data_IF_698396115808
#
_entry.id   IF_698396115808
#
_cell.length_a   1.000
_cell.length_b   1.000
_cell.length_c   1.000
_cell.angle_alpha   90.00
_cell.angle_beta   90.00
_cell.angle_gamma   90.00
#
_symmetry.space_group_name_H-M   'P 1'
#
loop_
_entity.id
_entity.type
_entity.pdbx_description
1 polymer ?
#
# COMPACT_ATOMS: atom_id res chain seq x y z
N UNK A 1 14.44 9.64 -32.74
CA UNK A 1 14.01 9.05 -32.17
C UNK A 1 14.12 8.84 -30.73
N UNK A 2 13.60 8.80 -29.88
CA UNK A 2 13.24 8.69 -28.76
C UNK A 2 13.37 7.12 -28.26
N UNK A 3 14.48 7.09 -27.84
CA UNK A 3 15.08 5.42 -27.22
C UNK A 3 13.98 5.04 -26.54
N UNK A 4 13.77 3.39 -26.59
CA UNK A 4 12.92 2.94 -25.34
C UNK A 4 13.36 3.05 -23.71
N UNK A 5 14.67 3.37 -23.76
CA UNK A 5 15.50 3.82 -22.20
C UNK A 5 15.17 5.06 -21.77
N UNK A 6 15.27 5.95 -22.28
CA UNK A 6 15.03 7.89 -22.50
C UNK A 6 13.41 8.16 -21.77
N UNK A 7 12.25 7.31 -22.76
CA UNK A 7 11.00 6.96 -22.52
C UNK A 7 11.14 6.65 -21.33
N UNK A 8 11.68 5.49 -20.44
CA UNK A 8 11.25 4.86 -19.23
C UNK A 8 11.90 6.17 -18.33
N UNK A 9 13.18 6.74 -18.44
CA UNK A 9 13.66 7.43 -17.43
C UNK A 9 12.51 8.81 -17.16
N UNK A 10 11.87 9.34 -18.19
CA UNK A 10 11.20 10.15 -18.30
C UNK A 10 9.93 10.04 -17.54
N UNK A 11 9.23 8.84 -17.63
CA UNK A 11 7.88 8.12 -16.54
C UNK A 11 8.59 7.80 -15.02
N UNK A 12 9.72 7.62 -14.97
CA UNK A 12 10.26 6.82 -13.53
C UNK A 12 11.17 6.98 -12.51
N UNK A 13 11.70 8.61 -13.36
CA UNK A 13 12.41 9.34 -12.73
C UNK A 13 13.99 8.34 -13.55
N UNK A 14 14.59 7.14 -13.37
CA UNK A 14 15.63 6.20 -14.60
C UNK A 14 14.98 4.63 -13.72
N UNK A 15 14.88 3.91 -14.93
CA UNK A 15 14.76 2.33 -14.83
C UNK A 15 16.06 1.53 -15.11
N UNK A 16 16.55 1.13 -13.61
CA UNK A 16 17.21 -0.08 -14.23
C UNK A 16 16.55 -1.54 -13.86
N UNK A 17 16.84 -1.40 -15.38
CA UNK A 17 16.39 -2.90 -16.00
C UNK A 17 17.17 -3.89 -15.09
N UNK A 18 16.37 -4.83 -14.50
CA UNK A 18 16.66 -6.08 -13.74
C UNK A 18 16.73 -7.59 -14.16
N UNK A 19 15.57 -7.83 -15.15
CA UNK A 19 15.44 -8.87 -16.05
C UNK A 19 14.24 -8.93 -17.01
N UNK A 20 14.67 -9.32 -17.91
CA UNK A 20 13.51 -9.42 -19.05
C UNK A 20 13.18 -10.72 -19.18
N UNK A 21 11.47 -10.94 -19.61
CA UNK A 21 10.97 -12.24 -19.39
C UNK A 21 10.15 -12.13 -20.75
N UNK A 22 9.57 -13.30 -21.56
CA UNK A 22 9.44 -13.39 -22.60
C UNK A 22 7.42 -12.20 -23.01
N UNK A 23 6.96 -12.29 -21.70
CA UNK A 23 6.25 -11.41 -21.24
C UNK A 23 6.32 -9.64 -20.58
N UNK A 24 7.68 -9.84 -20.59
CA UNK A 24 7.65 -7.60 -20.46
C UNK A 24 9.19 -7.60 -19.45
N UNK A 25 9.15 -6.50 -18.69
CA UNK A 25 10.47 -6.31 -18.25
C UNK A 25 10.46 -6.21 -16.90
N UNK A 26 11.02 -6.65 -16.11
CA UNK A 26 11.49 -6.10 -14.72
C UNK A 26 12.33 -4.80 -14.20
N UNK A 27 11.60 -4.27 -13.57
CA UNK A 27 12.26 -2.76 -13.92
C UNK A 27 11.89 -1.93 -12.04
N UNK A 28 13.24 -1.12 -11.91
CA UNK A 28 13.31 -0.54 -10.72
C UNK A 28 12.55 1.10 -11.12
N UNK A 29 11.44 1.42 -9.82
CA UNK A 29 11.19 2.70 -10.11
C UNK A 29 11.37 3.12 -8.78
N UNK A 30 12.59 4.56 -9.08
CA UNK A 30 13.18 5.35 -8.50
C UNK A 30 11.83 6.28 -7.91
N UNK A 31 11.05 6.44 -8.37
CA UNK A 31 10.17 7.48 -7.77
C UNK A 31 9.00 7.12 -6.55
N UNK A 32 8.51 5.53 -6.88
CA UNK A 32 8.34 4.86 -5.22
C UNK A 32 9.51 3.83 -5.10
N UNK A 33 10.45 4.18 -5.51
CA UNK A 33 11.36 3.19 -5.00
C UNK A 33 10.64 1.63 -4.62
N UNK A 34 10.31 1.12 -5.81
CA UNK A 34 9.79 -0.34 -5.95
C UNK A 34 10.14 -0.79 -7.28
N UNK A 35 9.92 -2.50 -7.42
CA UNK A 35 10.49 -2.82 -8.54
C UNK A 35 8.71 -3.24 -9.21
N UNK A 36 8.53 -2.62 -10.45
CA UNK A 36 7.07 -3.44 -11.28
C UNK A 36 7.41 -4.19 -12.17
N UNK A 37 6.49 -5.17 -12.80
CA UNK A 37 6.96 -5.43 -14.06
C UNK A 37 5.99 -4.81 -14.83
N UNK A 38 6.68 -4.32 -16.31
CA UNK A 38 5.94 -3.81 -17.17
C UNK A 38 5.75 -3.99 -18.49
N UNK A 39 5.56 -3.80 -19.43
CA UNK A 39 5.47 -3.71 -21.00
C UNK A 39 5.11 -2.51 -21.27
N UNK A 40 6.12 -2.45 -22.66
CA UNK A 40 5.93 -0.80 -23.36
C UNK A 40 6.37 -1.61 -24.55
N UNK A 41 4.97 -0.81 -25.43
CA UNK A 41 4.50 -1.01 -26.92
C UNK A 41 3.68 0.13 -27.44
N UNK A 42 3.42 0.56 -28.61
CA UNK A 42 2.62 1.00 -29.47
C UNK A 42 2.30 0.31 -30.24
N UNK A 43 1.65 -1.16 -30.28
CA UNK A 43 0.88 -1.87 -30.75
C UNK A 43 -0.14 -2.23 -30.62
N UNK A 44 -1.52 -1.93 -30.95
CA UNK A 44 -2.53 -1.53 -30.22
C UNK A 44 -3.26 -2.95 -29.98
N UNK A 45 -2.88 -4.06 -30.54
CA UNK A 45 -3.42 -5.50 -30.74
C UNK A 45 -2.40 -5.85 -29.63
N UNK A 46 -1.61 -5.81 -29.47
CA UNK A 46 -0.35 -6.13 -28.26
C UNK A 46 -1.36 -5.57 -26.89
N UNK A 47 -1.90 -4.44 -26.65
CA UNK A 47 -2.48 -3.34 -25.67
C UNK A 47 -3.89 -4.06 -25.58
N UNK A 48 -4.78 -4.52 -26.71
CA UNK A 48 -6.16 -4.72 -26.39
C UNK A 48 -5.40 -6.15 -25.72
N UNK A 49 -4.68 -7.10 -26.22
CA UNK A 49 -4.42 -8.53 -25.35
C UNK A 49 -3.62 -8.31 -24.22
N UNK A 50 -2.87 -7.66 -23.77
CA UNK A 50 -2.86 -7.17 -22.62
C UNK A 50 -3.49 -6.80 -21.24
N UNK A 51 -4.55 -6.08 -22.12
CA UNK A 51 -5.85 -5.37 -21.32
C UNK A 51 -6.65 -6.50 -21.02
N UNK A 52 -6.73 -7.20 -21.84
CA UNK A 52 -7.65 -8.56 -21.79
C UNK A 52 -7.42 -9.23 -20.44
N UNK A 53 -5.55 -9.55 -21.02
CA UNK A 53 -5.02 -10.55 -19.41
C UNK A 53 -4.87 -9.86 -18.65
N UNK A 54 -5.75 -8.35 -18.31
CA UNK A 54 -5.46 -7.84 -16.75
C UNK A 54 -3.98 -6.93 -16.59
N UNK A 55 -3.32 -6.76 -17.98
CA UNK A 55 -2.55 -5.53 -17.58
C UNK A 55 -3.56 -3.82 -17.33
N UNK A 56 -2.79 -3.17 -17.00
CA UNK A 56 -3.17 -1.66 -16.64
C UNK A 56 -2.78 -0.97 -17.18
N UNK A 57 -3.23 -0.42 -18.33
CA UNK A 57 -3.02 0.86 -19.41
C UNK A 57 -2.62 2.34 -18.61
N UNK A 58 -1.34 2.05 -18.83
CA UNK A 58 -0.80 3.71 -17.92
C UNK A 58 -0.36 4.67 -18.89
N UNK A 59 -1.23 6.03 -18.76
CA UNK A 59 -0.75 6.79 -20.14
C UNK A 59 0.51 7.33 -20.15
N UNK A 60 1.26 7.47 -21.35
CA UNK A 60 2.92 7.66 -21.15
C UNK A 60 2.85 9.10 -22.23
N UNK A 61 3.88 10.03 -22.24
CA UNK A 61 3.80 11.20 -23.27
C UNK A 61 4.17 10.31 -24.50
N UNK A 62 5.01 9.48 -24.69
CA UNK A 62 5.18 9.33 -26.13
C UNK A 62 5.23 7.47 -26.87
N UNK A 63 4.65 6.77 -25.55
CA UNK A 63 4.05 5.55 -25.40
C UNK A 63 3.35 4.57 -24.64
N UNK A 64 2.48 3.71 -24.75
CA UNK A 64 2.07 2.92 -23.86
C UNK A 64 2.50 2.21 -22.95
N UNK A 65 2.45 2.45 -21.91
CA UNK A 65 3.18 1.69 -20.37
C UNK A 65 2.16 0.60 -20.01
N UNK A 66 2.31 -0.48 -19.94
CA UNK A 66 1.21 -1.61 -19.77
C UNK A 66 2.07 -2.09 -18.34
N UNK A 67 1.28 -2.10 -17.36
CA UNK A 67 1.42 -2.67 -15.81
C UNK A 67 1.03 -4.01 -16.04
N UNK A 68 1.54 -4.77 -15.42
CA UNK A 68 1.19 -6.15 -14.94
C UNK A 68 0.35 -6.54 -13.70
N UNK A 69 -0.12 -7.48 -13.94
CA UNK A 69 -1.23 -7.96 -13.07
C UNK A 69 -0.55 -7.92 -11.57
N UNK A 70 -0.87 -7.25 -10.92
CA UNK A 70 -0.37 -7.97 -9.29
C UNK A 70 -0.61 -8.36 -8.29
N UNK A 71 -0.13 -9.23 -7.27
CA UNK A 71 -1.15 -9.40 -6.21
C UNK A 71 0.67 -9.20 -5.16
N UNK A 72 -0.21 -8.51 -3.68
CA UNK A 72 0.38 -8.96 -2.51
C UNK A 72 0.36 -10.44 -1.71
N UNK A 73 1.32 -10.88 -2.01
CA UNK A 73 1.33 -12.16 -1.10
C UNK A 73 1.14 -12.09 0.42
N UNK A 74 2.17 -11.41 0.93
CA UNK A 74 2.29 -11.14 2.23
C UNK A 74 2.42 -9.48 2.39
N UNK A 75 1.88 -8.85 3.96
CA UNK A 75 1.92 -7.90 4.07
C UNK A 75 2.09 -8.05 5.80
N UNK A 76 3.07 -7.26 6.15
CA UNK A 76 3.66 -7.40 7.86
C UNK A 76 3.11 -6.14 8.57
N UNK A 77 2.75 -5.02 7.73
CA UNK A 77 2.34 -3.71 8.24
C UNK A 77 0.90 -3.97 8.54
N UNK A 78 0.02 -4.91 7.84
CA UNK A 78 -1.73 -4.32 7.48
C UNK A 78 -2.20 -5.87 6.82
N UNK A 79 -3.25 -5.76 8.19
CA UNK A 79 -3.90 -7.58 8.27
C UNK A 79 -4.72 -7.56 7.15
N UNK A 80 -5.43 -6.85 6.50
CA UNK A 80 -6.63 -6.59 5.32
C UNK A 80 -6.17 -7.50 3.99
N UNK A 81 -4.80 -7.13 3.59
CA UNK A 81 -4.39 -7.55 2.31
C UNK A 81 -3.40 -9.37 2.14
N UNK A 82 -3.66 -10.09 3.35
CA UNK A 82 -3.14 -11.34 3.20
C UNK A 82 -4.46 -12.20 2.84
N UNK A 83 -3.83 -13.69 2.99
CA UNK A 83 -4.91 -14.76 2.45
C UNK A 83 -5.00 -15.07 3.85
N UNK A 84 -4.57 -14.94 4.77
CA UNK A 84 -5.17 -15.01 6.82
C UNK A 84 -5.01 -13.58 7.12
N UNK A 85 -5.71 -13.97 8.50
CA UNK A 85 -5.84 -12.82 8.99
C UNK A 85 -5.17 -12.90 10.82
N UNK A 86 -4.81 -14.23 10.39
CA UNK A 86 -3.77 -14.62 11.83
C UNK A 86 -2.36 -14.04 12.29
N UNK A 87 -1.95 -13.61 13.13
CA UNK A 87 -0.65 -12.53 12.70
C UNK A 87 0.47 -14.00 12.47
N UNK A 88 0.11 -15.10 13.16
CA UNK A 88 1.39 -15.77 13.42
C UNK A 88 1.63 -16.33 11.86
N UNK A 89 0.13 -16.85 11.24
CA UNK A 89 0.13 -17.46 10.19
C UNK A 89 1.18 -16.15 9.00
N UNK A 90 0.76 -14.75 9.07
CA UNK A 90 1.09 -13.55 8.75
C UNK A 90 2.14 -13.42 9.03
N UNK A 91 3.62 -13.91 9.98
CA UNK A 91 4.90 -13.62 9.82
C UNK A 91 5.71 -15.30 9.33
N UNK A 92 4.84 -16.36 9.63
CA UNK A 92 4.92 -17.59 9.06
C UNK A 92 5.29 -17.56 7.43
N UNK A 93 4.17 -16.92 6.76
CA UNK A 93 4.70 -17.00 5.70
C UNK A 93 5.44 -15.85 5.30
N UNK A 94 5.27 -14.66 5.70
CA UNK A 94 6.49 -13.84 5.16
C UNK A 94 8.43 -14.67 5.27
N UNK A 95 8.19 -15.23 6.75
CA UNK A 95 9.39 -16.21 6.92
C UNK A 95 10.20 -16.97 5.98
N UNK A 96 8.67 -17.77 5.19
CA UNK A 96 8.93 -18.64 4.66
C UNK A 96 9.03 -17.79 2.78
N UNK A 97 8.45 -17.06 2.48
CA UNK A 97 8.69 -16.13 1.44
C UNK A 97 10.02 -15.46 0.76
N UNK A 98 10.46 -14.83 2.23
CA UNK A 98 12.04 -14.48 2.12
C UNK A 98 13.06 -15.46 2.22
N UNK A 99 12.83 -16.88 2.36
CA UNK A 99 13.92 -18.03 2.25
C UNK A 99 14.30 -17.85 0.90
N UNK A 100 15.77 -18.34 0.74
CA UNK A 100 16.23 -18.80 -0.56
C UNK A 100 15.43 -19.27 -1.72
N UNK A 101 14.98 -20.16 -1.24
CA UNK A 101 14.92 -20.50 -1.75
C UNK A 101 13.18 -20.68 -2.12
N UNK A 102 12.56 -19.56 -2.15
CA UNK A 102 11.21 -19.31 -2.14
C UNK A 102 11.07 -19.44 -3.74
N UNK A 103 11.78 -18.75 -4.69
CA UNK A 103 11.76 -18.08 -6.49
C UNK A 103 11.29 -19.89 -7.21
N UNK A 104 12.40 -20.79 -6.77
CA UNK A 104 12.16 -22.42 -6.87
C UNK A 104 10.65 -23.03 -6.66
N UNK A 105 10.07 -22.69 -5.36
CA UNK A 105 8.78 -22.92 -4.76
C UNK A 105 7.76 -22.19 -5.90
N UNK A 106 7.77 -21.22 -5.96
CA UNK A 106 7.03 -20.42 -6.85
C UNK A 106 6.97 -20.55 -8.07
N UNK A 107 8.03 -21.19 -8.74
CA UNK A 107 7.80 -21.87 -9.87
C UNK A 107 7.54 -22.81 -10.10
N UNK A 108 7.61 -23.75 -9.06
CA UNK A 108 7.37 -25.20 -9.33
C UNK A 108 5.71 -25.37 -9.58
N UNK A 109 5.28 -24.58 -8.01
CA UNK A 109 3.37 -24.22 -8.29
C UNK A 109 2.50 -23.24 -9.29
N UNK A 110 3.70 -22.15 -10.12
CA UNK A 110 3.25 -21.53 -11.39
C UNK A 110 3.17 -22.71 -12.28
N UNK A 111 4.54 -23.44 -12.94
CA UNK A 111 4.26 -23.96 -13.64
C UNK A 111 3.65 -25.93 -13.51
N UNK A 112 2.88 -26.49 -12.33
CA UNK A 112 2.04 -27.01 -12.19
C UNK A 112 0.43 -26.93 -12.27
N UNK A 113 0.12 -25.15 -11.64
CA UNK A 113 -1.12 -25.19 -11.14
C UNK A 113 -1.33 -24.03 -12.54
N UNK A 114 -1.04 -23.36 -13.07
CA UNK A 114 -0.72 -22.36 -13.80
C UNK A 114 0.29 -22.19 -15.31
N UNK A 115 0.20 -23.60 -16.48
CA UNK A 115 0.22 -23.82 -17.38
C UNK A 115 1.16 -22.49 -18.17
N UNK A 116 2.22 -22.14 -18.40
CA UNK A 116 2.70 -20.83 -19.08
C UNK A 116 2.32 -19.27 -18.84
N UNK A 117 1.99 -19.71 -16.97
CA UNK A 117 2.08 -18.14 -16.23
C UNK A 117 3.23 -17.66 -15.77
N UNK A 118 4.22 -16.85 -16.57
CA UNK A 118 5.35 -16.41 -15.95
C UNK A 118 5.10 -15.31 -15.04
N UNK A 119 5.76 -15.64 -13.72
CA UNK A 119 5.59 -14.97 -12.59
C UNK A 119 6.57 -14.44 -12.27
N UNK A 120 7.04 -12.96 -11.56
CA UNK A 120 7.97 -12.84 -10.50
C UNK A 120 7.72 -12.41 -9.33
N UNK A 121 8.64 -12.45 -8.29
CA UNK A 121 8.51 -11.90 -7.04
C UNK A 121 8.77 -10.20 -7.30
N UNK A 122 8.22 -9.39 -6.87
CA UNK A 122 8.69 -8.01 -6.65
C UNK A 122 8.93 -7.75 -5.30
N UNK A 123 10.09 -8.06 -4.97
CA UNK A 123 11.20 -7.67 -3.98
C UNK A 123 11.65 -6.86 -3.48
N UNK A 124 11.72 -6.03 -3.02
CA UNK A 124 12.70 -4.52 -2.94
C UNK A 124 13.76 -4.65 -1.84
N UNK A 125 14.72 -3.65 -2.07
CA UNK A 125 15.68 -3.50 -0.70
C UNK A 125 14.92 -2.37 -0.13
N UNK A 126 13.20 -1.61 -0.13
CA UNK A 126 12.78 -0.65 0.13
C UNK A 126 11.64 -0.89 0.40
N UNK A 127 11.43 -1.91 0.14
CA UNK A 127 9.50 -2.60 0.04
C UNK A 127 9.50 -3.92 1.57
N UNK A 128 10.32 -3.45 2.68
CA UNK A 128 10.68 -4.58 3.16
C UNK A 128 9.73 -4.88 4.32
N UNK A 129 8.29 -4.76 3.75
CA UNK A 129 6.81 -5.23 4.62
C UNK A 129 6.31 -5.74 3.96
N UNK A 130 6.54 -5.60 2.39
CA UNK A 130 5.28 -6.11 1.52
C UNK A 130 6.02 -7.28 0.74
N UNK A 131 5.77 -8.76 0.24
CA UNK A 131 5.78 -9.16 -1.09
C UNK A 131 4.65 -9.64 -1.88
N UNK A 132 5.34 -8.94 -2.88
CA UNK A 132 4.22 -9.21 -4.44
C UNK A 132 4.91 -9.67 -5.22
N UNK A 133 3.47 -9.83 -5.98
CA UNK A 133 4.41 -10.76 -7.54
C UNK A 133 3.60 -10.33 -8.12
N UNK A 134 4.47 -10.05 -9.57
CA UNK A 134 3.96 -10.15 -10.57
C UNK A 134 3.50 -11.16 -11.81
N UNK A 135 2.39 -10.87 -12.52
CA UNK A 135 2.19 -12.34 -13.40
C UNK A 135 1.89 -11.55 -14.75
N UNK A 136 2.14 -12.47 -15.80
CA UNK A 136 2.38 -12.41 -17.00
C UNK A 136 0.60 -11.85 -17.72
N UNK A 137 -0.58 -12.18 -16.93
CA UNK A 137 -1.94 -12.48 -16.36
C UNK A 137 -2.80 -12.37 -15.68
N UNK A 138 -3.70 -12.50 -15.88
CA UNK A 138 -4.72 -12.23 -14.45
C UNK A 138 -5.09 -13.51 -13.66
N UNK A 139 -4.71 -14.65 -14.13
CA UNK A 139 -4.15 -16.06 -13.55
C UNK A 139 -3.82 -15.48 -11.98
N UNK A 140 -2.70 -14.82 -11.94
CA UNK A 140 -2.00 -14.37 -10.95
C UNK A 140 -2.59 -14.14 -9.70
N UNK A 141 -3.86 -13.08 -9.58
CA UNK A 141 -4.63 -13.30 -9.30
C UNK A 141 -5.74 -14.51 -7.89
N UNK A 142 -5.23 -15.59 -8.28
CA UNK A 142 -5.55 -16.68 -8.04
C UNK A 142 -4.55 -17.74 -7.15
N UNK A 143 -3.16 -17.05 -7.63
CA UNK A 143 -2.04 -17.98 -6.81
C UNK A 143 -1.74 -17.81 -5.58
N UNK A 144 -2.26 -16.74 -4.46
CA UNK A 144 -1.93 -16.38 -2.96
C UNK A 144 -3.01 -17.61 -2.79
N UNK A 145 -4.09 -18.14 -3.06
CA UNK A 145 -4.91 -18.96 -2.55
C UNK A 145 -4.68 -20.74 -2.84
N UNK A 146 -3.41 -21.02 -3.76
CA UNK A 146 -3.30 -22.02 -4.06
C UNK A 146 -1.68 -22.36 -3.53
N UNK A 147 -0.92 -21.26 -3.56
CA UNK A 147 0.70 -21.05 -2.45
C UNK A 147 0.38 -21.35 -1.17
N UNK A 148 -0.46 -20.56 -0.77
CA UNK A 148 -0.77 -20.95 0.80
C UNK A 148 -1.56 -22.03 1.06
N UNK A 149 -2.84 -22.86 0.27
CA UNK A 149 -2.89 -24.12 0.05
C UNK A 149 -2.03 -25.27 0.64
N UNK A 150 -1.09 -25.10 -0.71
CA UNK A 150 -0.08 -25.95 -0.28
C UNK A 150 1.28 -26.23 0.23
N UNK A 151 1.60 -24.57 0.89
CA UNK A 151 2.47 -24.48 1.68
C UNK A 151 1.97 -25.00 3.46
N UNK A 152 0.36 -24.95 3.49
CA UNK A 152 -0.31 -25.24 4.69
C UNK A 152 -0.03 -26.84 5.27
N UNK A 153 0.29 -27.17 4.02
CA UNK A 153 0.50 -28.62 4.25
C UNK A 153 1.57 -29.21 4.06
N UNK A 154 2.42 -28.50 3.45
CA UNK A 154 4.06 -28.53 4.10
C UNK A 154 5.47 -28.55 5.40
N UNK A 155 5.58 -29.80 5.25
CA UNK A 155 6.73 -29.98 6.26
C UNK A 155 7.11 -28.41 6.84
N UNK A 156 7.86 -27.54 5.75
CA UNK A 156 8.36 -26.37 5.95
C UNK A 156 7.19 -25.42 6.70
N UNK A 157 6.06 -25.35 6.42
CA UNK A 157 5.28 -24.70 7.22
C UNK A 157 4.81 -24.94 8.80
N UNK A 158 4.79 -26.43 8.62
CA UNK A 158 4.19 -26.93 9.94
C UNK A 158 6.00 -27.03 10.67
N UNK A 159 6.95 -26.36 10.26
CA UNK A 159 8.20 -26.11 11.00
C UNK A 159 8.34 -24.81 11.66
N UNK A 160 8.20 -23.77 10.55
CA UNK A 160 7.95 -22.35 10.79
C UNK A 160 6.77 -21.92 11.65
N UNK A 161 6.05 -22.03 11.39
CA UNK A 161 4.42 -22.08 12.30
C UNK A 161 4.87 -22.48 13.66
N UNK A 162 5.71 -23.51 14.18
CA UNK A 162 5.81 -23.95 15.08
C UNK A 162 6.37 -23.33 15.79
N UNK A 163 7.67 -22.60 15.26
CA UNK A 163 9.04 -21.83 15.80
C UNK A 163 8.13 -20.27 16.14
N UNK A 164 7.44 -19.56 15.08
CA UNK A 164 6.83 -18.30 15.20
C UNK A 164 5.97 -18.60 16.51
N UNK A 165 4.57 -19.71 16.54
CA UNK A 165 3.95 -19.71 17.89
C UNK A 165 4.42 -19.84 19.29
N UNK A 166 5.66 -20.02 19.18
CA UNK A 166 6.44 -20.08 20.13
C UNK A 166 6.99 -18.71 20.48
N UNK A 167 7.22 -18.23 19.38
CA UNK A 167 7.47 -16.46 19.86
C UNK A 167 6.45 -15.59 19.32
N UNK A 168 5.53 -15.67 19.70
CA UNK A 168 4.70 -14.87 19.22
C UNK A 168 3.14 -15.32 20.35
N UNK A 169 2.86 -14.44 20.74
CA UNK A 169 1.46 -14.82 21.84
C UNK A 169 -0.04 -14.35 20.97
N UNK A 170 -0.67 -14.89 21.79
CA UNK A 170 -1.86 -14.95 21.23
C UNK A 170 -3.08 -13.40 21.67
N UNK A 171 -2.74 -12.57 20.13
CA UNK A 171 -3.25 -11.52 20.75
C UNK A 171 -4.53 -10.98 19.54
N UNK A 172 -5.25 -10.10 20.26
CA UNK A 172 -6.19 -10.03 18.88
C UNK A 172 -6.06 -8.25 18.53
N UNK A 173 -6.02 -8.71 17.58
CA UNK A 173 -6.01 -6.71 15.98
C UNK A 173 -7.27 -6.25 16.40
N UNK A 174 -7.21 -4.50 16.80
CA UNK A 174 -8.41 -4.01 17.35
C UNK A 174 -9.03 -3.24 16.38
N UNK A 175 -8.28 -3.00 14.98
CA UNK A 175 -8.87 -2.63 13.81
C UNK A 175 -10.58 -3.18 13.54
N UNK A 176 -11.34 -2.13 13.58
CA UNK A 176 -12.72 -2.68 13.30
C UNK A 176 -12.79 -2.10 11.79
N UNK A 177 -13.23 -2.62 10.58
CA UNK A 177 -14.58 -2.70 9.54
C UNK A 177 -15.93 -1.89 9.63
N UNK A 178 -16.30 -1.13 9.22
CA UNK A 178 -17.77 -1.25 9.31
C UNK A 178 -18.10 -0.54 8.04
N UNK A 179 -19.66 -0.94 7.23
CA UNK A 179 -20.13 -0.73 6.49
C UNK A 179 -20.52 0.90 6.77
N UNK A 180 -20.78 1.95 5.47
CA UNK A 180 -21.38 3.14 5.57
C UNK A 180 -22.66 2.92 6.52
N UNK A 181 -22.96 2.13 5.70
CA UNK A 181 -24.55 2.44 6.01
C UNK A 181 -25.01 1.67 7.74
N UNK A 182 -23.95 0.96 8.21
CA UNK A 182 -23.93 0.78 10.13
C UNK A 182 -23.44 1.63 10.71
N UNK A 183 -22.60 2.61 9.92
CA UNK A 183 -21.98 4.14 11.02
C UNK A 183 -23.35 4.50 11.74
N UNK A 184 -22.63 5.47 12.15
CA UNK A 184 -23.03 6.40 13.21
C UNK A 184 -23.69 7.89 12.50
N UNK A 185 -24.53 8.78 12.72
CA UNK A 185 -25.10 9.39 12.19
C UNK A 185 -24.10 10.38 11.48
N UNK A 186 -23.11 10.86 12.27
CA UNK A 186 -22.31 11.98 11.42
C UNK A 186 -21.94 11.32 10.29
N UNK A 187 -20.82 9.98 10.59
CA UNK A 187 -20.37 9.41 9.20
C UNK A 187 -20.65 9.28 7.90
N UNK A 188 -22.51 9.02 8.16
CA UNK A 188 -23.40 8.92 7.09
C UNK A 188 -23.52 10.30 6.55
N UNK A 189 -23.70 10.84 7.55
CA UNK A 189 -23.97 12.35 7.07
C UNK A 189 -22.60 13.11 6.70
N UNK A 190 -21.44 12.81 6.97
CA UNK A 190 -20.26 13.23 6.16
C UNK A 190 -20.18 12.53 5.08
N UNK A 191 -20.33 11.49 4.51
CA UNK A 191 -20.25 10.03 3.38
C UNK A 191 -21.47 11.18 2.10
N UNK A 192 -22.40 10.92 2.44
CA UNK A 192 -23.51 12.01 1.69
C UNK A 192 -22.59 13.57 1.37
N UNK A 193 -22.36 14.14 1.94
CA UNK A 193 -21.74 15.30 1.49
C UNK A 193 -20.12 15.19 0.94
N UNK A 194 -20.00 14.01 0.90
CA UNK A 194 -18.24 13.32 0.30
C UNK A 194 -18.90 12.90 -1.09
N UNK A 195 -19.71 12.51 -1.22
CA UNK A 195 -20.57 12.24 -2.61
C UNK A 195 -21.02 13.58 -3.46
N UNK A 196 -21.84 14.15 -2.85
CA UNK A 196 -22.25 15.60 -3.59
C UNK A 196 -20.69 16.32 -3.82
N UNK A 197 -19.64 16.38 -2.99
CA UNK A 197 -18.73 17.32 -3.82
C UNK A 197 -18.19 16.30 -4.93
N UNK A 198 -17.87 15.10 -4.68
CA UNK A 198 -17.25 14.03 -5.14
C UNK A 198 -17.99 13.50 -7.21
N UNK A 199 -19.09 14.34 -6.88
CA UNK A 199 -20.15 13.46 -7.95
C UNK A 199 -20.21 14.97 -9.11
N UNK A 200 -19.65 16.33 -8.83
CA UNK A 200 -19.46 17.48 -9.29
C UNK A 200 -17.87 17.05 -10.26
N UNK A 201 -17.26 16.04 -9.59
CA UNK A 201 -15.78 15.60 -10.48
C UNK A 201 -16.07 14.39 -11.51
N UNK A 202 -16.94 13.89 -11.41
CA UNK A 202 -17.55 12.91 -12.31
C UNK A 202 -17.91 11.47 -11.47
N UNK A 203 -18.43 10.42 -12.16
CA UNK A 203 -18.54 8.94 -11.37
C UNK A 203 -17.26 8.85 -10.68
N UNK A 204 -17.03 8.56 -9.05
CA UNK A 204 -16.21 8.45 -8.15
C UNK A 204 -16.28 7.43 -7.48
N UNK A 205 -15.99 6.03 -7.70
CA UNK A 205 -15.89 4.98 -6.81
C UNK A 205 -15.30 5.43 -5.07
N UNK A 206 -16.41 5.50 -4.67
CA UNK A 206 -15.99 6.34 -2.93
C UNK A 206 -15.99 4.68 -2.05
N UNK A 207 -15.07 4.25 -1.37
CA UNK A 207 -15.45 3.46 -0.75
C UNK A 207 -16.06 3.33 0.63
N UNK A 208 -17.24 2.29 0.77
CA UNK A 208 -18.42 2.38 1.65
C UNK A 208 -18.39 1.70 2.85
N UNK A 209 -16.48 1.84 3.65
CA UNK A 209 -16.11 1.30 4.67
C UNK A 209 -15.81 2.10 5.74
N UNK A 210 -15.92 2.20 6.76
CA UNK A 210 -15.05 2.90 7.60
C UNK A 210 -13.78 2.20 8.38
N UNK A 211 -13.36 2.21 8.37
CA UNK A 211 -11.55 1.57 9.19
C UNK A 211 -11.34 2.22 10.38
N UNK A 212 -11.29 1.96 11.51
CA UNK A 212 -11.26 2.39 12.87
C UNK A 212 -10.59 1.51 14.18
N UNK A 213 -10.66 1.56 15.39
CA UNK A 213 -10.23 1.18 16.05
C UNK A 213 -8.68 1.70 17.01
N UNK A 214 -8.00 2.79 16.10
CA UNK A 214 -6.66 3.48 16.99
C UNK A 214 -6.69 4.75 16.73
N UNK A 215 -7.84 5.33 16.74
CA UNK A 215 -7.91 6.68 16.61
C UNK A 215 -7.60 7.58 18.06
N UNK A 216 -7.88 6.86 19.29
CA UNK A 216 -7.48 7.15 20.39
C UNK A 216 -6.04 7.42 20.64
N UNK A 217 -5.51 6.52 19.39
CA UNK A 217 -4.00 6.25 20.00
C UNK A 217 -3.15 7.74 18.77
N UNK A 218 -4.30 8.28 18.95
CA UNK A 218 -3.56 9.45 17.61
C UNK A 218 -3.17 10.83 18.29
N UNK A 219 -2.39 11.26 18.49
CA UNK A 219 -1.90 12.81 18.79
C UNK A 219 -3.40 13.45 18.40
N UNK A 220 -3.77 14.38 19.40
CA UNK A 220 -4.59 15.58 19.45
C UNK A 220 -4.00 16.60 18.02
N UNK A 221 -4.88 16.80 16.80
CA UNK A 221 -4.62 18.10 16.03
C UNK A 221 -5.69 18.76 16.36
N UNK A 222 -5.37 19.94 15.40
CA UNK A 222 -6.01 20.96 14.87
C UNK A 222 -7.31 20.75 14.26
N UNK A 223 -6.32 19.83 13.20
CA UNK A 223 -6.46 19.53 12.21
C UNK A 223 -6.71 18.11 11.45
N UNK A 224 -6.89 17.17 11.04
CA UNK A 224 -6.98 15.91 10.47
C UNK A 224 -6.97 15.66 8.93
N UNK A 225 -5.83 16.13 8.15
CA UNK A 225 -5.52 16.03 6.97
C UNK A 225 -5.52 14.47 6.12
N UNK A 226 -6.75 13.58 5.51
CA UNK A 226 -6.62 12.77 4.50
C UNK A 226 -6.25 12.72 3.55
N UNK A 227 -5.48 12.40 2.78
CA UNK A 227 -4.91 12.01 1.31
C UNK A 227 -5.72 11.53 0.91
N UNK A 228 -6.48 11.18 -0.08
CA UNK A 228 -7.94 11.01 -0.82
C UNK A 228 -7.46 9.62 -1.50
N UNK A 229 -8.64 9.13 -1.86
CA UNK A 229 -8.46 7.44 -2.68
C UNK A 229 -8.29 6.56 -1.30
N UNK A 230 -6.78 6.83 -0.71
CA UNK A 230 -6.45 5.55 0.53
C UNK A 230 -7.34 5.89 1.85
N UNK A 231 -6.92 7.46 2.20
CA UNK A 231 -7.47 8.05 3.11
C UNK A 231 -8.81 8.27 3.74
N UNK A 232 -9.83 7.73 2.43
CA UNK A 232 -11.25 8.32 2.71
C UNK A 232 -12.16 7.51 3.94
N UNK A 233 -11.72 5.95 3.93
CA UNK A 233 -12.09 5.23 4.74
C UNK A 233 -11.62 5.73 6.00
N UNK A 234 -10.47 5.97 6.28
CA UNK A 234 -9.82 5.95 7.54
C UNK A 234 -10.66 7.46 7.64
N UNK A 235 -10.74 8.87 7.36
CA UNK A 235 -11.40 9.73 7.73
C UNK A 235 -12.70 9.39 8.21
N UNK A 236 -13.51 8.38 7.45
CA UNK A 236 -14.78 8.09 8.04
C UNK A 236 -14.71 7.02 9.16
N UNK A 237 -13.67 6.27 9.10
CA UNK A 237 -13.17 5.61 10.78
C UNK A 237 -12.98 6.48 12.01
N UNK A 238 -12.19 8.04 11.61
CA UNK A 238 -12.30 8.74 12.12
C UNK A 238 -13.19 9.63 13.08
N UNK A 239 -14.15 10.04 12.14
CA UNK A 239 -15.88 10.42 12.31
C UNK A 239 -16.70 9.11 13.05
N UNK A 240 -16.56 8.13 12.98
CA UNK A 240 -17.38 6.82 13.37
C UNK A 240 -16.62 6.86 15.15
N UNK A 241 -15.28 6.68 15.40
CA UNK A 241 -14.78 6.44 16.57
C UNK A 241 -14.79 7.81 17.42
N UNK A 242 -14.92 9.05 16.82
CA UNK A 242 -14.35 10.50 17.36
C UNK A 242 -15.65 11.37 17.32
N UNK A 243 -16.42 11.16 16.77
CA UNK A 243 -17.88 11.80 16.40
C UNK A 243 -17.64 13.42 15.88
N UNK A 244 -16.18 13.60 15.45
CA UNK A 244 -15.32 14.80 15.04
C UNK A 244 -15.59 14.97 13.33
N UNK A 245 -16.20 16.10 12.68
CA UNK A 245 -16.12 15.95 11.21
C UNK A 245 -15.83 16.97 10.99
N UNK A 246 -15.87 18.26 11.68
CA UNK A 246 -15.71 20.03 12.06
C UNK A 246 -13.49 20.29 11.37
N UNK A 247 -12.81 18.79 12.32
CA UNK A 247 -11.60 19.50 11.94
C UNK A 247 -10.79 18.50 11.08
N UNK A 248 -11.15 17.77 9.51
CA UNK A 248 -11.66 17.07 8.81
C UNK A 248 -11.33 17.66 7.63
N UNK A 249 -9.92 18.10 6.64
CA UNK A 249 -9.57 17.91 5.75
C UNK A 249 -9.26 16.58 4.62
N UNK A 250 -9.93 16.85 3.66
CA UNK A 250 -9.39 16.07 2.36
C UNK A 250 -8.32 17.06 1.56
N UNK A 251 -7.25 16.53 1.27
CA UNK A 251 -6.30 17.13 0.05
C UNK A 251 -5.78 15.95 -1.23
N UNK A 252 -5.98 16.25 -2.63
CA UNK A 252 -5.69 15.36 -2.94
C UNK A 252 -4.51 15.81 -3.96
N UNK A 253 -2.91 15.30 -4.32
CA UNK A 253 -1.90 16.33 -4.48
C UNK A 253 -1.57 15.10 -5.51
N UNK A 254 -1.87 14.79 -6.78
CA UNK A 254 -1.30 14.35 -8.13
C UNK A 254 -0.19 15.06 -8.58
N UNK A 255 1.10 14.25 -8.35
CA UNK A 255 2.49 14.62 -8.75
C UNK A 255 2.23 13.84 -10.13
N UNK A 256 1.83 14.44 -11.10
CA UNK A 256 2.19 14.06 -12.79
C UNK A 256 3.03 14.94 -13.27
N UNK A 257 4.23 14.31 -14.51
CA UNK A 257 4.97 15.09 -14.81
C UNK A 257 4.52 16.32 -15.18
N UNK A 258 3.43 16.85 -15.92
CA UNK A 258 2.88 17.57 -16.61
C UNK A 258 1.60 18.40 -15.96
N UNK A 259 1.25 17.99 -15.03
CA UNK A 259 0.02 18.86 -14.38
C UNK A 259 -0.16 18.17 -12.67
N UNK A 260 -0.23 19.76 -11.99
CA UNK A 260 -0.52 19.15 -10.43
C UNK A 260 -1.58 19.40 -10.34
N UNK A 261 -3.04 18.10 -10.52
CA UNK A 261 -4.09 18.30 -10.27
C UNK A 261 -4.20 18.42 -8.41
N UNK A 262 -4.10 19.67 -8.52
CA UNK A 262 -4.78 19.77 -6.94
C UNK A 262 -6.35 19.83 -6.37
N UNK A 263 -6.89 18.60 -5.48
CA UNK A 263 -8.09 19.46 -5.11
C UNK A 263 -8.31 18.70 -3.41
N UNK A 264 -8.55 19.75 -2.99
CA UNK A 264 -8.69 20.19 -1.43
C UNK A 264 -10.71 20.33 -1.52
N UNK A 265 -11.23 19.27 -0.16
CA UNK A 265 -12.02 18.86 -0.08
C UNK A 265 -12.37 19.44 1.62
N UNK A 266 -13.52 19.77 1.72
CA UNK A 266 -13.55 20.63 2.86
C UNK A 266 -12.27 21.66 3.97
N UNK A 267 -11.63 22.30 2.95
CA UNK A 267 -10.92 23.05 3.21
C UNK A 267 -10.73 23.93 4.26
N UNK A 268 -10.09 23.94 5.36
CA UNK A 268 -9.70 24.74 6.54
C UNK A 268 -8.66 25.60 6.61
N UNK A 269 -8.18 26.67 7.01
CA UNK A 269 -7.56 27.48 7.32
C UNK A 269 -6.45 26.68 8.43
N UNK A 270 -5.18 26.64 7.90
CA UNK A 270 -4.07 26.05 7.95
C UNK A 270 -2.93 27.18 9.20
N UNK A 271 -3.36 27.84 9.16
CA UNK A 271 -2.10 28.94 9.99
C UNK A 271 -2.29 28.72 11.58
N UNK A 272 -1.27 28.83 12.05
CA UNK A 272 -1.18 28.68 13.26
C UNK A 272 -1.73 27.27 13.89
N UNK A 273 -2.02 26.30 13.10
CA UNK A 273 -2.70 24.76 13.46
C UNK A 273 -1.77 23.70 12.88
N UNK A 274 -2.07 22.97 14.34
CA UNK A 274 -1.47 21.75 14.05
C UNK A 274 -2.26 20.91 13.33
N UNK A 275 -1.55 20.36 12.32
CA UNK A 275 -1.96 19.48 11.04
C UNK A 275 -1.46 18.24 10.89
N UNK A 276 -2.25 16.97 11.27
CA UNK A 276 -1.77 16.06 11.24
C UNK A 276 -1.80 15.39 9.51
N UNK A 277 -1.02 15.37 9.10
CA UNK A 277 -1.10 14.51 7.69
C UNK A 277 -1.20 12.93 7.58
N UNK A 278 -1.99 12.47 7.01
CA UNK A 278 -2.81 10.72 6.96
C UNK A 278 -2.39 10.47 5.53
N UNK A 279 -1.86 9.40 5.57
CA UNK A 279 -1.53 8.65 4.08
C UNK A 279 -1.35 6.91 4.44
N UNK A 280 -1.78 6.38 3.64
CA UNK A 280 -0.91 5.43 3.14
C UNK A 280 0.47 4.81 2.64
N UNK A 281 0.85 5.40 3.24
CA UNK A 281 2.55 5.37 2.58
C UNK A 281 3.58 4.60 1.96
N UNK A 282 3.79 4.23 1.06
CA UNK A 282 4.61 3.85 0.28
C UNK A 282 6.18 3.94 0.51
N UNK A 283 6.05 5.40 0.14
CA UNK A 283 7.44 6.35 -0.26
C UNK A 283 7.80 7.24 0.95
N UNK A 284 6.51 7.94 1.34
CA UNK A 284 6.12 9.34 1.78
C UNK A 284 6.47 10.30 1.30
N UNK A 285 6.37 10.16 -0.27
CA UNK A 285 6.58 11.41 -1.06
C UNK A 285 5.32 12.33 -0.92
N UNK A 286 4.42 11.59 -1.35
CA UNK A 286 3.25 12.46 -0.59
C UNK A 286 2.89 13.13 0.36
N UNK A 287 3.46 12.36 1.89
CA UNK A 287 3.24 13.05 2.89
C UNK A 287 4.54 14.38 2.89
N UNK A 288 5.41 14.39 2.31
CA UNK A 288 6.55 14.90 1.89
C UNK A 288 6.15 16.30 1.60
N UNK A 289 5.59 16.11 0.43
CA UNK A 289 4.90 17.21 -0.60
C UNK A 289 3.71 18.05 0.17
N UNK A 290 3.09 17.40 0.88
CA UNK A 290 2.30 17.86 1.64
C UNK A 290 2.35 18.72 3.00
N UNK A 291 3.84 18.13 3.78
CA UNK A 291 4.48 19.00 4.88
C UNK A 291 5.06 20.19 4.01
N UNK A 292 5.73 20.52 3.59
CA UNK A 292 6.06 21.48 2.62
C UNK A 292 4.88 22.54 1.96
N UNK A 293 3.76 21.58 1.49
CA UNK A 293 2.46 23.01 1.76
C UNK A 293 1.88 23.38 2.79
N UNK A 294 1.67 22.64 3.74
CA UNK A 294 0.86 23.56 5.36
C UNK A 294 2.13 23.95 5.90
N UNK A 295 3.23 23.79 5.54
CA UNK A 295 3.83 24.78 6.57
C UNK A 295 4.19 26.68 5.67
N UNK A 296 3.94 26.16 3.90
CA UNK A 296 4.17 27.38 3.04
C UNK A 296 2.59 27.94 3.75
N UNK A 297 1.13 27.56 4.20
CA UNK A 297 0.55 27.71 4.20
C UNK A 297 0.25 28.29 6.06
N UNK A 298 1.01 28.58 6.55
CA UNK A 298 1.17 28.60 8.30
C UNK A 298 0.98 27.83 9.22
N UNK A 299 0.56 26.09 9.07
CA UNK A 299 0.47 25.29 9.51
C UNK A 299 1.82 24.67 9.80
N UNK A 300 1.38 23.79 11.29
CA UNK A 300 2.02 22.72 11.49
C UNK A 300 2.18 21.39 11.54
N UNK A 301 2.93 20.76 10.56
CA UNK A 301 2.70 19.25 10.15
C UNK A 301 2.78 18.85 10.97
N UNK A 302 2.50 17.47 11.08
CA UNK A 302 2.88 16.23 11.86
C UNK A 302 2.06 15.13 10.92
N UNK A 303 3.57 14.47 10.06
CA UNK A 303 2.92 13.01 9.28
C UNK A 303 2.61 11.96 10.00
N UNK A 304 1.70 11.21 10.00
CA UNK A 304 1.44 10.20 10.39
C UNK A 304 0.93 8.94 8.52
N UNK A 305 2.29 8.10 8.36
CA UNK A 305 1.97 6.49 7.85
C UNK A 305 1.29 5.74 8.22
N UNK A 306 0.00 5.85 7.65
CA UNK A 306 -0.90 4.87 7.96
C UNK A 306 -0.25 3.47 6.88
N UNK A 307 -0.07 2.20 7.88
CA UNK A 307 0.50 0.58 7.27
C UNK A 307 1.36 0.60 6.40
N UNK A 308 2.70 1.36 6.53
CA UNK A 308 3.92 2.02 6.13
C UNK A 308 4.62 0.49 4.95
N UNK A 309 4.76 0.88 4.04
CA UNK A 309 5.68 -0.31 3.10
C UNK A 309 6.70 -0.20 3.19
N UNK A 310 7.21 0.58 3.66
CA UNK A 310 9.06 0.37 3.23
C UNK A 310 9.42 1.42 4.77
N UNK A 311 11.02 0.99 4.75
CA UNK A 311 12.29 1.41 5.85
C UNK A 311 11.72 3.37 5.86
N UNK A 312 11.80 3.37 4.11
CA UNK A 312 11.88 4.81 4.15
C UNK A 312 10.61 5.82 4.43
N UNK A 313 9.01 5.31 3.98
CA UNK A 313 8.27 5.43 4.32
C UNK A 313 7.84 5.52 6.60
N UNK A 314 8.64 4.69 7.32
CA UNK A 314 8.66 4.52 8.50
C UNK A 314 9.47 5.77 8.71
N UNK A 315 10.89 6.48 8.13
CA UNK A 315 11.64 7.15 8.85
C UNK A 315 11.69 8.46 8.39
N UNK A 316 10.71 9.04 7.55
CA UNK A 316 9.77 9.77 7.07
C UNK A 316 8.71 10.45 7.54
N UNK A 317 8.44 9.80 8.56
CA UNK A 317 7.18 9.96 9.15
C UNK A 317 7.39 10.38 10.59
N UNK A 318 6.16 11.04 11.43
CA UNK A 318 6.49 11.33 13.09
C UNK A 318 5.92 9.96 13.92
N UNK A 319 4.99 9.58 12.91
CA UNK A 319 4.48 8.38 13.75
C UNK A 319 3.98 7.48 12.38
N UNK A 320 3.84 5.87 12.98
CA UNK A 320 3.34 5.08 12.05
C UNK A 320 1.80 4.15 12.77
N UNK A 321 1.21 3.75 11.74
CA UNK A 321 0.23 2.71 12.19
C UNK A 321 0.51 1.43 11.82
N UNK A 322 0.90 0.36 12.66
CA UNK A 322 1.88 -1.31 12.44
C UNK A 322 0.32 -1.92 12.91
N UNK A 323 0.14 -2.42 12.11
CA UNK A 323 -1.26 -3.75 12.47
C UNK A 323 -2.49 -2.60 12.74
N UNK A 324 -2.30 -2.13 14.25
CA UNK A 324 -3.13 -1.32 14.68
C UNK A 324 -2.74 -0.87 16.23
N UNK A 325 -1.43 -0.45 16.01
CA UNK A 325 -1.02 0.19 17.09
C UNK A 325 0.14 1.62 16.29
N UNK A 326 -0.55 2.84 16.81
CA UNK A 326 0.21 3.79 16.67
C UNK A 326 1.95 4.39 17.03
N UNK A 327 2.56 4.09 17.33
CA UNK A 327 4.04 3.93 17.32
C UNK A 327 4.69 5.33 16.90
N UNK A 328 5.59 6.15 17.37
CA UNK A 328 6.53 6.96 17.24
C UNK A 328 7.50 6.41 16.40
N UNK A 329 7.91 6.74 14.76
CA UNK A 329 9.07 6.54 13.99
C UNK A 329 10.68 6.28 14.73
N UNK A 330 10.53 7.28 15.40
CA UNK A 330 11.58 7.49 16.18
C UNK A 330 12.10 6.35 17.15
N UNK A 331 11.22 5.39 17.70
CA UNK A 331 11.41 4.53 18.38
C UNK A 331 11.67 3.24 17.86
N UNK A 332 11.77 3.45 16.50
CA UNK A 332 12.26 2.31 15.62
C UNK A 332 13.22 1.80 15.22
N UNK A 333 13.92 0.38 15.56
CA UNK A 333 15.20 0.18 14.91
C UNK A 333 15.90 -0.12 14.02
N UNK A 334 16.25 0.35 13.38
CA UNK A 334 16.59 -0.68 11.87
C UNK A 334 17.63 -1.39 11.27
N UNK A 335 17.74 -2.60 12.30
CA UNK A 335 18.94 -3.66 12.07
C UNK A 335 18.46 -4.97 10.73
N UNK A 336 19.22 -5.62 10.52
CA UNK A 336 19.26 -6.23 9.69
C UNK A 336 17.29 -7.14 9.38
N UNK A 337 16.67 -7.26 10.19
CA UNK A 337 15.42 -8.22 10.88
C UNK A 337 14.62 -7.16 11.36
N UNK A 338 14.94 -5.85 10.78
CA UNK A 338 13.97 -4.79 11.81
C UNK A 338 12.13 -5.07 11.28
N UNK A 339 11.89 -5.40 10.04
CA UNK A 339 10.56 -5.68 9.98
C UNK A 339 9.80 -6.96 10.50
N UNK A 340 10.51 -7.88 11.18
CA UNK A 340 10.21 -9.09 11.80
C UNK A 340 10.23 -8.60 13.03
N UNK A 341 11.56 -8.00 13.73
CA UNK A 341 11.38 -7.68 14.95
C UNK A 341 10.38 -6.73 15.65
N UNK A 342 9.92 -5.32 14.49
CA UNK A 342 8.95 -4.58 14.68
C UNK A 342 7.81 -5.24 14.61
N UNK A 343 7.23 -6.64 13.63
CA UNK A 343 6.36 -7.08 14.08
C UNK A 343 5.88 -7.92 15.13
N UNK A 344 6.99 -8.71 16.03
CA UNK A 344 7.04 -9.26 16.90
C UNK A 344 6.94 -8.74 17.98
N UNK A 345 7.76 -6.98 18.08
CA UNK A 345 7.83 -6.02 19.51
C UNK A 345 5.88 -5.71 19.35
N UNK A 346 5.27 -5.63 17.95
CA UNK A 346 4.21 -5.01 18.30
C UNK A 346 3.14 -5.54 18.50
N UNK A 347 3.56 -7.15 18.14
CA UNK A 347 2.06 -8.22 18.50
C UNK A 347 2.52 -8.89 20.03
N UNK A 348 3.95 -8.78 21.09
CA UNK A 348 4.11 -8.58 22.06
C UNK A 348 3.72 -8.45 22.92
N UNK A 349 3.93 -7.03 22.93
CA UNK A 349 4.38 -5.82 24.16
C UNK A 349 3.17 -4.83 24.01
N UNK A 350 2.22 -4.91 23.06
CA UNK A 350 1.17 -4.18 22.82
C UNK A 350 -0.01 -4.04 22.64
#
# INVERSE_FOLDING_TARGET
MITKKELLEETYGTLKLLKELKSGLLVYNKSHFKKNFIDITTDIDEIKRKIKNGWELRPGKYKFFLRAPEVVLCDLSEVHTNPTFDLREILTLFRILNHSNCEELITEISSKYFPGLEVVLLEGEFSNLEIRMAGSDKRVYDFPKILYRILKKSKLWKTEFLKVKNTLKNRKVKIKIKNINKCNSKAKNFYRKLVKKYSILGEINLPDIAVYGFWESIPQNDIYLFVPKAGIKYALGFIEEKGQTQNIMLWECHLSLDVTKELKIFARELKNKKVAIIDRSYSSNSLDYLEKKVMREGGQPLKIALFPKSKRAIQRSDYILFLDKVIPSKNIQFKKNWAEDLFIKIVNEY
#
